data_IF_466794315910
#
_entry.id   IF_466794315910
#
_cell.length_a   1.000
_cell.length_b   1.000
_cell.length_c   1.000
_cell.angle_alpha   90.00
_cell.angle_beta   90.00
_cell.angle_gamma   90.00
#
_symmetry.space_group_name_H-M   'P 1'
#
loop_
_entity.id
_entity.type
_entity.pdbx_description
1 polymer ?
#
# COMPACT_ATOMS: atom_id res chain seq x y z
N UNK A 1 11.67 2.55 27.50
CA UNK A 1 12.84 2.85 27.22
C UNK A 1 12.72 4.59 26.73
N UNK A 2 13.44 5.45 27.07
CA UNK A 2 13.52 6.45 26.28
C UNK A 2 14.21 6.15 25.25
N UNK A 3 13.83 6.84 23.33
CA UNK A 3 15.37 6.63 22.25
C UNK A 3 15.93 7.71 22.65
N UNK A 4 17.23 6.94 22.54
CA UNK A 4 18.36 8.62 22.17
C UNK A 4 19.43 8.05 21.74
N UNK A 5 20.02 8.51 20.68
CA UNK A 5 20.48 8.47 19.53
C UNK A 5 21.73 7.46 19.84
N UNK A 6 22.40 7.23 20.97
CA UNK A 6 23.11 5.92 20.75
C UNK A 6 22.56 4.55 21.47
N UNK A 7 21.54 4.45 21.66
CA UNK A 7 20.64 3.08 22.00
C UNK A 7 19.49 2.70 20.80
N UNK A 8 19.93 3.04 19.16
CA UNK A 8 19.00 2.91 18.50
C UNK A 8 18.70 1.30 17.86
N UNK A 9 20.05 0.71 18.54
CA UNK A 9 20.31 -0.95 18.28
C UNK A 9 19.41 -1.66 19.21
N UNK A 10 19.58 -1.31 20.17
CA UNK A 10 18.42 -1.73 21.30
C UNK A 10 17.45 -1.34 20.86
N UNK A 11 16.88 -0.42 20.86
CA UNK A 11 15.65 0.09 21.07
C UNK A 11 14.51 -1.08 19.64
N UNK A 12 15.73 -0.75 18.61
CA UNK A 12 15.48 -2.17 17.19
C UNK A 12 15.43 -2.98 17.93
N UNK A 13 16.77 -3.98 18.21
CA UNK A 13 16.35 -4.90 19.04
C UNK A 13 14.97 -5.78 19.57
N UNK A 14 14.52 -5.07 20.48
CA UNK A 14 13.93 -4.97 21.43
C UNK A 14 12.48 -4.94 20.96
N UNK A 15 12.05 -3.46 20.30
CA UNK A 15 11.20 -3.83 19.63
C UNK A 15 10.57 -4.85 18.50
N UNK A 16 11.86 -5.06 17.99
CA UNK A 16 11.78 -6.40 17.05
C UNK A 16 11.45 -7.93 17.98
N UNK A 17 11.53 -7.89 19.09
CA UNK A 17 11.48 -9.21 19.99
C UNK A 17 10.30 -8.64 20.46
N UNK A 18 9.44 -7.67 20.63
CA UNK A 18 7.87 -7.43 20.83
C UNK A 18 6.92 -7.57 19.96
N UNK A 19 7.48 -7.51 18.79
CA UNK A 19 6.71 -7.52 17.18
C UNK A 19 6.61 -8.88 17.23
N UNK A 20 7.86 -10.01 17.43
CA UNK A 20 7.61 -11.45 16.63
C UNK A 20 6.45 -11.91 17.76
N UNK A 21 6.94 -11.93 19.70
CA UNK A 21 6.20 -11.99 20.40
C UNK A 21 4.04 -11.96 20.17
N UNK A 22 4.12 -10.90 19.70
CA UNK A 22 3.05 -10.54 19.26
C UNK A 22 1.83 -11.22 17.86
N UNK A 23 3.09 -11.56 17.23
CA UNK A 23 3.10 -11.91 16.10
C UNK A 23 3.36 -13.42 15.71
N UNK A 24 3.61 -14.47 15.93
CA UNK A 24 4.12 -15.34 16.15
C UNK A 24 4.35 -16.11 14.75
N UNK A 25 3.33 -15.69 13.66
CA UNK A 25 3.08 -16.24 12.37
C UNK A 25 3.43 -15.22 11.71
N UNK A 26 4.62 -14.30 11.69
CA UNK A 26 4.69 -13.29 10.76
C UNK A 26 5.35 -13.50 9.49
N UNK A 27 6.42 -14.86 9.27
CA UNK A 27 6.74 -15.64 7.76
C UNK A 27 5.14 -15.58 7.35
N UNK A 28 4.49 -16.81 8.00
CA UNK A 28 3.32 -16.94 6.65
C UNK A 28 2.76 -15.37 6.39
N UNK A 29 2.11 -15.02 7.08
CA UNK A 29 1.41 -13.36 7.35
C UNK A 29 2.21 -12.48 6.08
N UNK A 30 3.73 -12.61 6.35
CA UNK A 30 4.91 -12.16 5.51
C UNK A 30 4.14 -12.53 3.73
N UNK A 31 4.53 -13.86 3.51
CA UNK A 31 4.14 -14.45 2.89
C UNK A 31 2.46 -14.30 1.79
N UNK A 32 1.93 -14.18 2.69
CA UNK A 32 0.67 -13.61 2.47
C UNK A 32 0.55 -12.34 1.79
N UNK A 33 1.08 -11.44 2.74
CA UNK A 33 1.06 -10.37 2.14
C UNK A 33 2.05 -10.03 0.99
N UNK A 34 3.20 -10.61 0.43
CA UNK A 34 3.92 -10.67 -0.76
C UNK A 34 3.29 -11.40 -2.10
N UNK A 35 2.61 -12.47 -1.99
CA UNK A 35 1.62 -12.79 -2.68
C UNK A 35 0.88 -12.07 -3.25
N UNK A 36 -0.06 -10.77 -2.01
CA UNK A 36 -0.76 -10.15 -2.38
C UNK A 36 -0.26 -9.12 -3.69
N UNK A 37 0.91 -8.85 -2.95
CA UNK A 37 1.90 -7.83 -3.30
C UNK A 37 1.91 -7.95 -5.24
N UNK A 38 2.67 -9.26 -4.80
CA UNK A 38 3.21 -9.63 -6.52
C UNK A 38 1.76 -10.01 -7.47
N UNK A 39 0.38 -10.29 -7.10
CA UNK A 39 -0.56 -10.27 -8.16
C UNK A 39 -0.55 -8.51 -8.33
N UNK A 40 -1.22 -7.81 -7.59
CA UNK A 40 -1.47 -6.33 -8.18
C UNK A 40 -0.10 -5.91 -8.93
N UNK A 41 1.44 -6.12 -8.79
CA UNK A 41 2.69 -6.29 -9.67
C UNK A 41 2.31 -6.56 -10.90
N UNK A 42 1.60 -7.96 -11.13
CA UNK A 42 0.99 -8.77 -12.42
C UNK A 42 0.24 -8.09 -13.10
N UNK A 43 -0.67 -7.76 -12.24
CA UNK A 43 -2.02 -7.14 -12.76
C UNK A 43 -1.66 -5.80 -13.44
N UNK A 44 -0.61 -4.48 -12.77
CA UNK A 44 0.11 -3.67 -13.11
C UNK A 44 1.25 -3.64 -14.92
N UNK A 45 1.97 -4.61 -14.39
CA UNK A 45 2.50 -4.66 -15.60
C UNK A 45 2.04 -5.21 -16.97
N UNK A 46 0.70 -5.99 -16.62
CA UNK A 46 -0.03 -6.06 -18.09
C UNK A 46 -1.23 -5.10 -18.18
N UNK A 47 -1.01 -4.37 -17.43
CA UNK A 47 -1.76 -3.30 -17.68
C UNK A 47 -1.21 -2.13 -18.82
N UNK A 48 0.31 -2.21 -18.27
CA UNK A 48 0.81 -1.15 -18.84
C UNK A 48 1.37 -1.95 -20.39
N UNK A 49 1.63 -3.11 -20.41
CA UNK A 49 2.03 -3.95 -21.57
C UNK A 49 0.95 -3.48 -23.05
N UNK A 50 -0.49 -3.68 -22.21
CA UNK A 50 -1.72 -3.47 -23.12
C UNK A 50 -1.96 -2.24 -22.98
N UNK A 51 -0.78 -0.91 -22.78
CA UNK A 51 -0.66 0.44 -23.39
C UNK A 51 -1.74 0.89 -22.54
N UNK A 52 -2.04 0.55 -21.59
CA UNK A 52 -3.65 1.48 -20.36
C UNK A 52 -2.80 1.99 -19.23
N UNK A 53 -3.68 3.03 -19.51
CA UNK A 53 -2.74 3.91 -17.97
C UNK A 53 -3.24 3.37 -16.61
N UNK A 54 -2.36 3.22 -15.69
CA UNK A 54 -2.44 2.40 -14.54
C UNK A 54 -2.32 3.76 -13.54
N UNK A 55 -2.44 4.77 -14.06
CA UNK A 55 -3.03 5.77 -12.90
C UNK A 55 -4.48 6.19 -13.35
N UNK A 56 -5.22 6.33 -12.40
CA UNK A 56 -6.70 6.96 -12.79
C UNK A 56 -6.80 8.07 -13.06
N UNK A 57 -7.20 8.35 -14.58
CA UNK A 57 -7.23 9.51 -15.25
C UNK A 57 -9.06 10.34 -15.07
N UNK A 58 -8.95 11.04 -14.06
CA UNK A 58 -10.36 11.99 -13.83
C UNK A 58 -10.25 12.96 -14.97
N UNK A 59 -11.23 13.47 -14.83
CA UNK A 59 -11.50 14.43 -15.81
C UNK A 59 -11.86 15.54 -14.70
N UNK A 60 -11.35 16.66 -14.77
CA UNK A 60 -11.48 17.61 -13.75
C UNK A 60 -13.35 18.47 -13.72
N UNK A 61 -14.31 17.79 -14.81
CA UNK A 61 -15.56 18.11 -15.10
C UNK A 61 -16.47 17.01 -14.25
N UNK A 62 -15.67 15.82 -14.26
CA UNK A 62 -16.69 15.22 -13.35
C UNK A 62 -16.42 15.45 -12.09
N UNK A 63 -15.65 15.92 -11.33
CA UNK A 63 -15.10 16.44 -10.02
C UNK A 63 -16.40 17.29 -9.72
N UNK A 64 -16.56 18.33 -10.59
CA UNK A 64 -18.02 19.17 -10.05
C UNK A 64 -19.69 18.78 -10.01
N UNK A 65 -19.40 17.36 -10.39
CA UNK A 65 -20.87 16.62 -10.69
C UNK A 65 -20.80 15.97 -9.90
N UNK A 66 -19.85 15.56 -8.88
CA UNK A 66 -20.46 14.53 -7.96
C UNK A 66 -20.42 12.90 -8.40
N UNK A 67 -19.81 13.14 -10.32
CA UNK A 67 -20.41 12.05 -10.85
C UNK A 67 -18.86 10.95 -11.26
N UNK A 68 -18.16 10.98 -10.03
CA UNK A 68 -17.15 10.29 -10.50
C UNK A 68 -17.28 8.47 -10.08
N UNK A 69 -17.06 7.55 -10.82
CA UNK A 69 -17.12 6.33 -10.37
C UNK A 69 -16.39 5.88 -9.19
N UNK A 70 -17.27 5.21 -8.47
CA UNK A 70 -16.88 4.68 -7.29
C UNK A 70 -15.95 3.52 -7.53
N UNK A 71 -15.69 3.38 -8.73
CA UNK A 71 -14.08 1.96 -9.29
C UNK A 71 -13.28 3.00 -9.13
N UNK A 72 -13.22 4.07 -9.82
CA UNK A 72 -12.18 5.34 -10.36
C UNK A 72 -11.66 5.70 -8.74
N UNK A 73 -12.91 6.17 -7.75
CA UNK A 73 -11.98 6.26 -6.68
C UNK A 73 -11.31 5.38 -5.25
N UNK A 74 -11.74 3.84 -5.64
CA UNK A 74 -11.15 3.10 -5.31
C UNK A 74 -9.90 2.91 -5.59
N UNK A 75 -10.17 2.72 -7.07
CA UNK A 75 -8.56 2.79 -7.60
C UNK A 75 -7.56 3.86 -7.96
N UNK A 76 -8.17 5.14 -7.05
CA UNK A 76 -7.13 6.32 -7.04
C UNK A 76 -6.98 6.05 -5.16
N UNK A 77 -7.35 5.74 -4.38
CA UNK A 77 -7.39 4.68 -3.02
C UNK A 77 -6.06 4.11 -3.48
N UNK A 78 -6.33 3.11 -3.99
CA UNK A 78 -5.56 2.03 -4.05
C UNK A 78 -3.85 2.46 -4.56
N UNK A 79 -4.06 2.66 -5.94
CA UNK A 79 -2.77 3.04 -6.51
C UNK A 79 -1.92 4.27 -6.36
N UNK A 80 -2.63 5.39 -5.89
CA UNK A 80 -1.92 6.76 -5.48
C UNK A 80 -2.44 6.79 -4.11
N UNK A 81 -2.37 5.85 -2.69
CA UNK A 81 -2.67 5.98 -1.43
C UNK A 81 -3.54 7.12 -1.04
N UNK A 82 -4.01 8.02 -2.06
CA UNK A 82 -5.00 9.30 -1.48
C UNK A 82 -5.60 9.75 -2.74
N UNK A 83 -7.04 10.12 -2.85
CA UNK A 83 -7.67 10.73 -3.61
C UNK A 83 -8.02 12.15 -3.26
N UNK A 84 -7.64 13.38 -3.35
CA UNK A 84 -7.76 14.72 -2.92
C UNK A 84 -9.32 15.64 -2.89
N UNK A 85 -10.41 14.77 -2.93
CA UNK A 85 -11.59 15.34 -2.86
C UNK A 85 -12.29 14.86 -2.44
#
# INVERSE_FOLDING_TARGET
MDLIIDNIEEAIVNTKKQFKSTLPDLKEIFKDVERYISEEVSIIETSIKEGKSVIPEILYKDLDAENIDTKTMDLGKKQMGFVPW
#
